data_IF_762185510116
#
_entry.id   IF_762185510116
#
_cell.length_a   1.000
_cell.length_b   1.000
_cell.length_c   1.000
_cell.angle_alpha   90.00
_cell.angle_beta   90.00
_cell.angle_gamma   90.00
#
_symmetry.space_group_name_H-M   'P 1'
#
loop_
_entity.id
_entity.type
_entity.pdbx_description
1 polymer ?
#
# COMPACT_ATOMS: atom_id res chain seq x y z
N UNK A 1 -9.61 3.79 13.10
CA UNK A 1 -8.03 4.56 12.63
C UNK A 1 -7.95 3.22 11.67
N UNK A 2 -7.53 3.97 10.72
CA UNK A 2 -6.63 3.30 9.58
C UNK A 2 -5.09 3.59 10.04
N UNK A 3 -4.54 1.80 9.60
CA UNK A 3 -3.16 1.85 9.93
C UNK A 3 -2.74 1.70 9.06
N UNK A 4 -1.77 2.38 8.87
CA UNK A 4 -1.15 2.26 6.86
C UNK A 4 0.60 1.88 7.09
N UNK A 5 1.10 1.07 6.91
CA UNK A 5 2.50 0.29 6.66
C UNK A 5 3.11 0.29 5.65
N UNK A 6 4.33 0.70 5.13
CA UNK A 6 5.10 0.44 4.39
C UNK A 6 6.39 -0.11 4.76
N UNK A 7 6.87 -0.87 4.01
CA UNK A 7 8.25 -1.36 5.11
C UNK A 7 8.61 -2.51 4.20
N UNK A 8 10.21 -2.64 4.24
CA UNK A 8 10.70 -3.72 3.32
C UNK A 8 11.20 -4.87 4.22
N UNK A 9 11.18 -5.95 3.38
CA UNK A 9 12.04 -7.26 4.34
C UNK A 9 12.95 -7.51 3.74
N UNK A 10 14.34 -6.83 4.11
CA UNK A 10 15.72 -7.27 3.41
C UNK A 10 15.99 -8.98 3.16
N UNK A 11 15.80 -9.75 4.69
CA UNK A 11 15.93 -10.63 4.39
C UNK A 11 15.30 -11.53 3.60
N UNK A 12 14.20 -10.93 2.90
CA UNK A 12 13.19 -11.85 1.79
C UNK A 12 13.61 -10.37 0.54
N UNK A 13 13.99 -9.89 0.05
CA UNK A 13 14.24 -9.16 -0.44
C UNK A 13 12.46 -8.40 -0.92
N UNK A 14 11.96 -8.52 -0.22
CA UNK A 14 10.53 -7.54 -0.38
C UNK A 14 9.78 -6.57 0.57
N UNK A 15 8.82 -6.08 -0.44
CA UNK A 15 8.06 -4.59 -0.30
C UNK A 15 6.78 -4.62 0.17
N UNK A 16 6.38 -4.15 1.21
CA UNK A 16 5.20 -4.81 1.80
C UNK A 16 3.80 -3.35 2.38
N UNK A 17 3.04 -3.18 1.46
CA UNK A 17 2.36 -2.60 2.12
C UNK A 17 0.84 -2.79 2.73
N UNK A 18 0.85 -2.58 4.04
CA UNK A 18 -0.30 -3.03 4.68
C UNK A 18 -1.53 -1.46 5.17
N UNK A 19 -2.93 -2.05 4.91
CA UNK A 19 -3.56 -1.51 5.40
C UNK A 19 -4.60 -2.01 6.34
N UNK A 20 -4.73 -1.54 7.70
CA UNK A 20 -5.74 -2.07 8.70
C UNK A 20 -6.53 -1.04 9.53
N UNK A 21 -7.63 -1.84 9.76
CA UNK A 21 -8.66 -0.57 10.86
C UNK A 21 -9.73 0.20 9.17
N UNK A 22 -10.57 0.68 9.82
CA UNK A 22 -11.31 1.46 9.70
C UNK A 22 -11.05 3.15 10.25
N UNK A 23 -11.47 3.93 9.25
CA UNK A 23 -11.26 5.65 9.24
C UNK A 23 -11.94 6.04 10.02
N UNK A 24 -13.22 5.60 10.69
CA UNK A 24 -14.07 5.69 11.45
C UNK A 24 -14.50 7.80 11.24
N UNK A 25 -14.62 8.02 9.66
CA UNK A 25 -14.72 9.66 9.71
C UNK A 25 -16.17 9.32 9.38
N UNK A 26 -17.01 8.81 8.99
CA UNK A 26 -18.22 8.78 8.60
C UNK A 26 -18.68 7.50 8.39
N UNK A 27 -20.39 7.04 8.63
CA UNK A 27 -21.40 5.88 8.13
C UNK A 27 -20.44 4.94 6.87
N UNK A 28 -20.53 3.56 7.27
CA UNK A 28 -20.22 3.00 6.02
C UNK A 28 -20.61 3.51 4.79
N UNK A 29 -19.94 3.32 3.65
CA UNK A 29 -20.63 3.92 2.10
C UNK A 29 -20.69 5.24 2.22
N UNK A 30 -20.03 6.10 3.41
CA UNK A 30 -19.97 7.83 2.82
C UNK A 30 -18.89 8.07 3.87
N UNK A 31 -17.63 6.75 4.16
CA UNK A 31 -16.63 7.72 4.97
C UNK A 31 -15.97 7.95 3.65
N UNK A 32 -14.82 8.93 2.64
CA UNK A 32 -14.20 9.56 2.04
C UNK A 32 -13.00 8.95 2.36
N UNK A 33 -12.38 9.10 3.69
CA UNK A 33 -10.98 8.92 4.10
C UNK A 33 -10.67 7.13 3.37
N UNK A 34 -11.84 6.41 4.07
CA UNK A 34 -11.49 4.73 3.68
C UNK A 34 -12.06 4.68 2.40
N UNK A 35 -12.59 4.96 1.72
CA UNK A 35 -12.48 5.10 0.41
C UNK A 35 -11.34 5.40 -0.93
N UNK A 36 -10.77 6.50 -0.23
CA UNK A 36 -9.83 7.05 -0.69
C UNK A 36 -8.45 6.00 -0.18
N UNK A 37 -8.16 5.39 1.18
CA UNK A 37 -6.83 5.03 1.10
C UNK A 37 -7.46 3.59 0.97
N UNK A 38 -8.34 3.06 0.15
CA UNK A 38 -9.13 1.17 -0.07
C UNK A 38 -8.58 1.66 -1.75
N UNK A 39 -8.67 2.99 -2.48
CA UNK A 39 -8.18 2.73 -3.85
C UNK A 39 -6.86 2.91 -3.76
N UNK A 40 -6.05 3.79 -3.20
CA UNK A 40 -4.16 3.33 -3.26
C UNK A 40 -3.98 1.97 -3.27
N UNK A 41 -4.48 1.24 -2.04
CA UNK A 41 -4.36 -0.16 -2.15
C UNK A 41 -4.62 -0.82 -3.10
N UNK A 42 -5.20 -0.77 -4.08
CA UNK A 42 -6.16 -1.41 -5.25
C UNK A 42 -5.32 -0.82 -6.61
N UNK A 43 -5.21 0.70 -6.38
CA UNK A 43 -3.93 1.07 -7.40
C UNK A 43 -2.34 0.55 -7.50
N UNK A 44 -1.92 0.18 -6.16
CA UNK A 44 -0.74 -0.54 -6.11
C UNK A 44 -0.84 -2.00 -6.34
N UNK A 45 -1.98 -2.69 -6.09
CA UNK A 45 -1.93 -4.29 -6.33
C UNK A 45 -2.05 -3.84 -7.76
N UNK A 46 -2.97 -3.16 -8.90
CA UNK A 46 -2.92 -3.13 -9.96
C UNK A 46 -1.34 -2.73 -10.45
N UNK A 47 -0.86 -2.57 -9.99
CA UNK A 47 0.51 -1.94 -10.55
C UNK A 47 1.46 -2.66 -10.50
N UNK A 48 1.46 -3.41 -9.29
CA UNK A 48 2.33 -4.52 -9.06
C UNK A 48 2.16 -6.02 -9.70
N UNK A 49 0.73 -5.86 -10.26
CA UNK A 49 0.20 -7.16 -11.22
C UNK A 49 0.52 -7.36 -12.67
N UNK A 50 0.76 -5.58 -12.68
CA UNK A 50 1.57 -5.18 -14.41
C UNK A 50 2.74 -5.12 -14.40
N UNK A 51 3.39 -4.96 -13.33
CA UNK A 51 4.78 -5.21 -13.18
C UNK A 51 5.16 -6.50 -13.12
N UNK A 52 4.27 -7.26 -12.42
CA UNK A 52 4.64 -8.92 -12.76
C UNK A 52 5.04 -9.45 -14.00
N UNK A 53 3.51 -8.94 -14.91
CA UNK A 53 3.09 -9.49 -16.38
C UNK A 53 4.67 -8.91 -16.84
N UNK A 54 5.42 -7.93 -16.84
CA UNK A 54 6.39 -7.39 -17.12
C UNK A 54 7.69 -7.59 -16.86
N UNK A 55 7.92 -8.79 -16.23
CA UNK A 55 8.88 -9.07 -15.49
C UNK A 55 9.70 -8.75 -14.83
N UNK A 56 9.00 -7.79 -13.79
CA UNK A 56 9.88 -7.07 -12.33
C UNK A 56 9.85 -7.85 -11.18
N UNK A 57 9.24 -8.93 -11.09
CA UNK A 57 9.14 -9.81 -9.43
C UNK A 57 9.39 -10.90 -10.52
N UNK A 58 10.41 -11.27 -8.91
CA UNK A 58 10.79 -12.75 -8.67
C UNK A 58 9.83 -14.01 -8.66
N UNK A 59 9.24 -13.53 -8.43
CA UNK A 59 7.63 -14.46 -7.92
C UNK A 59 6.02 -13.68 -7.83
N UNK A 60 5.33 -14.48 -8.19
CA UNK A 60 3.80 -13.32 -7.77
C UNK A 60 3.66 -12.91 -6.93
N UNK A 61 3.32 -11.69 -6.94
CA UNK A 61 2.46 -10.76 -5.40
C UNK A 61 1.94 -11.35 -4.93
N UNK A 62 1.88 -11.06 -3.20
CA UNK A 62 0.72 -11.79 -2.49
C UNK A 62 -0.45 -10.21 -2.49
N UNK A 63 -1.63 -10.54 -2.90
CA UNK A 63 -2.65 -9.39 -2.84
C UNK A 63 -3.87 -10.15 -2.02
N UNK A 64 -3.62 -9.39 -0.81
CA UNK A 64 -4.88 -9.70 -0.37
C UNK A 64 -5.31 -8.20 0.15
N UNK A 65 -7.08 -8.30 -0.58
CA UNK A 65 -7.87 -6.72 -0.67
C UNK A 65 -9.47 -7.08 0.22
N UNK A 66 -9.68 -7.12 2.13
CA UNK A 66 -10.30 -7.34 2.47
C UNK A 66 -10.80 -6.70 3.10
N UNK A 67 -12.08 -6.34 3.73
CA UNK A 67 -13.16 -5.12 4.22
C UNK A 67 -12.04 -5.07 5.43
N UNK A 68 -11.03 -3.74 5.76
CA UNK A 68 -10.72 -3.59 7.10
C UNK A 68 -9.06 -3.90 6.71
N UNK A 69 -8.86 -4.67 6.06
CA UNK A 69 -7.54 -5.40 5.23
C UNK A 69 -6.98 -5.57 4.75
N UNK A 70 -5.77 -4.80 3.92
CA UNK A 70 -5.17 -4.63 2.84
C UNK A 70 -3.89 -4.80 2.98
N UNK A 71 -3.19 -5.89 2.30
CA UNK A 71 -1.86 -6.38 2.48
C UNK A 71 -1.22 -7.06 0.98
N UNK A 72 -0.39 -6.10 0.20
CA UNK A 72 0.41 -6.31 -0.67
C UNK A 72 1.99 -6.77 -0.49
N UNK A 73 2.65 -7.62 -1.15
CA UNK A 73 4.06 -7.80 -0.95
C UNK A 73 4.32 -7.85 -2.38
N UNK A 74 5.27 -7.60 -2.86
CA UNK A 74 6.30 -7.57 -3.74
C UNK A 74 7.51 -8.01 -3.79
N UNK A 75 7.88 -8.92 -4.61
CA UNK A 75 9.65 -9.18 -4.38
C UNK A 75 9.85 -9.02 -5.96
N UNK A 76 10.66 -7.42 -5.80
CA UNK A 76 11.19 -7.18 -7.29
C UNK A 76 12.53 -8.34 -7.75
N UNK A 77 12.80 -7.94 -8.51
CA UNK A 77 14.23 -8.58 -9.38
C UNK A 77 15.11 -7.05 -9.09
N UNK A 78 16.46 -7.99 -9.63
CA UNK A 78 17.02 -6.69 -9.53
C UNK A 78 16.85 -5.25 -10.26
N UNK A 79 16.18 -5.85 -11.29
CA UNK A 79 16.15 -4.89 -12.51
C UNK A 79 15.20 -3.81 -12.44
N UNK A 80 14.01 -4.77 -11.66
CA UNK A 80 12.47 -4.23 -11.22
C UNK A 80 12.67 -3.03 -9.70
N UNK A 81 13.53 -3.57 -8.91
CA UNK A 81 13.76 -3.10 -7.43
C UNK A 81 13.20 -1.36 -7.67
N UNK A 82 14.22 -0.65 -8.22
CA UNK A 82 13.43 0.71 -8.12
C UNK A 82 12.61 0.91 -8.60
N UNK A 83 11.36 0.27 -9.56
CA UNK A 83 10.69 0.96 -9.52
C UNK A 83 9.01 0.38 -9.13
N UNK A 84 9.79 -0.47 -8.53
CA UNK A 84 8.62 -1.56 -7.34
C UNK A 84 8.41 -0.62 -6.06
N UNK A 85 10.25 -0.23 -6.05
CA UNK A 85 9.71 0.51 -4.33
C UNK A 85 9.35 1.66 -4.71
N UNK A 86 9.44 2.85 -5.63
CA UNK A 86 8.69 3.64 -6.46
C UNK A 86 7.50 3.62 -6.11
N UNK A 87 6.58 2.56 -6.83
CA UNK A 87 5.28 2.10 -6.94
C UNK A 87 4.55 2.43 -5.84
N UNK A 88 5.69 1.79 -4.38
CA UNK A 88 4.91 1.98 -2.93
C UNK A 88 5.42 3.30 -2.63
N UNK A 89 6.47 3.85 -3.04
CA UNK A 89 6.23 5.19 -2.40
C UNK A 89 5.31 6.20 -3.15
N UNK A 90 4.47 6.06 -3.83
CA UNK A 90 3.86 6.95 -4.88
C UNK A 90 2.88 7.02 -3.32
N UNK A 91 2.09 5.75 -3.24
CA UNK A 91 0.68 5.25 -2.29
C UNK A 91 1.27 5.57 -1.28
N UNK A 92 2.32 6.07 -0.66
CA UNK A 92 2.61 6.38 0.56
C UNK A 92 2.39 7.93 0.59
N UNK A 93 2.98 8.44 -0.55
CA UNK A 93 2.84 9.81 -0.99
C UNK A 93 1.19 10.15 -0.29
N UNK A 94 0.32 9.34 -0.96
CA UNK A 94 -0.97 9.77 -0.78
C UNK A 94 -1.33 9.13 0.42
N UNK A 95 -1.07 8.51 0.88
CA UNK A 95 -1.65 7.92 2.28
C UNK A 95 -1.20 9.26 3.17
N UNK A 96 0.08 10.10 3.29
CA UNK A 96 0.56 10.64 4.08
C UNK A 96 -0.30 12.08 3.71
N UNK A 97 -1.00 12.16 2.48
CA UNK A 97 -1.85 13.14 2.58
C UNK A 97 -3.00 13.50 3.05
N UNK A 98 -3.05 12.07 2.97
CA UNK A 98 -4.86 11.57 4.01
C UNK A 98 -4.50 11.62 6.11
N UNK A 99 -3.41 11.12 6.10
CA UNK A 99 -2.94 11.25 7.47
C UNK A 99 -2.87 13.14 7.71
N UNK A 100 -2.36 13.91 6.87
CA UNK A 100 -2.14 15.20 7.43
C UNK A 100 -3.42 16.26 7.29
N UNK A 101 -4.29 15.53 6.50
CA UNK A 101 -6.43 15.82 6.01
C UNK A 101 -6.81 15.42 7.38
N UNK A 102 -6.56 13.92 7.83
CA UNK A 102 -7.39 13.32 8.75
C UNK A 102 -6.42 12.61 10.04
N UNK A 103 -5.79 13.65 10.82
CA UNK A 103 -4.66 12.75 11.53
C UNK A 103 -5.37 11.64 12.27
N UNK A 104 -6.18 12.22 13.17
CA UNK A 104 -7.36 11.42 13.85
C UNK A 104 -7.86 10.22 13.14
N UNK A 105 -8.03 9.86 12.00
CA UNK A 105 -8.40 8.92 11.52
C UNK A 105 -7.37 7.42 10.26
N UNK A 106 -6.23 8.61 10.18
CA UNK A 106 -5.16 7.60 9.90
C UNK A 106 -3.93 8.00 10.14
N UNK A 107 -3.10 7.13 10.47
CA UNK A 107 -2.03 6.36 10.83
C UNK A 107 -0.91 6.10 9.59
N UNK A 108 0.49 6.39 9.78
CA UNK A 108 1.11 5.85 8.55
C UNK A 108 2.35 5.58 9.50
N UNK A 109 3.01 4.80 8.96
CA UNK A 109 4.43 4.13 8.81
C UNK A 109 5.05 4.50 7.87
N UNK A 110 6.46 5.11 7.70
CA UNK A 110 6.94 5.27 6.59
C UNK A 110 8.07 4.24 5.80
N UNK A 111 7.89 3.81 4.58
CA UNK A 111 9.39 3.43 4.34
C UNK A 111 10.22 3.84 4.29
N UNK A 112 11.38 3.34 4.79
CA UNK A 112 12.85 4.32 4.77
C UNK A 112 12.99 3.60 3.55
N UNK A 113 13.25 4.82 2.51
CA UNK A 113 14.36 4.40 1.74
C UNK A 113 16.02 5.23 1.59
#
# INVERSE_FOLDING_TARGET
>A
MITAKFYQKPSQGSIHMTLKGHANAAPKGEDLVCASATMLAYTVAQAVQFLDEQGMLKKKPKISLKEGSATIIATPTEEGYAMVLHTFWVAQCGIHVLQHNYPQNVQLEHLKV
#
